data_IF_222077540111
#
_entry.id   IF_222077540111
#
_cell.length_a   1.000
_cell.length_b   1.000
_cell.length_c   1.000
_cell.angle_alpha   90.00
_cell.angle_beta   90.00
_cell.angle_gamma   90.00
#
_symmetry.space_group_name_H-M   'P 1'
#
loop_
_entity.id
_entity.type
_entity.pdbx_description
1 polymer ?
#
# COMPACT_ATOMS: atom_id res chain seq x y z
N UNK A 1 -17.45 -42.59 -17.90
CA UNK A 1 -17.87 -41.23 -18.48
C UNK A 1 -18.63 -40.67 -16.56
N UNK A 2 -17.76 -39.81 -16.04
CA UNK A 2 -16.74 -38.28 -16.10
C UNK A 2 -15.82 -38.32 -15.37
N UNK A 3 -14.23 -38.18 -16.21
CA UNK A 3 -13.20 -38.28 -14.96
C UNK A 3 -13.05 -36.78 -14.44
N UNK A 4 -13.43 -36.18 -13.61
CA UNK A 4 -13.25 -35.26 -12.95
C UNK A 4 -11.92 -34.93 -12.70
N UNK A 5 -10.76 -34.98 -13.86
CA UNK A 5 -9.27 -34.82 -13.67
C UNK A 5 -9.21 -33.24 -14.45
N UNK A 6 -9.65 -32.38 -14.47
CA UNK A 6 -8.64 -31.42 -14.65
C UNK A 6 -7.67 -31.57 -14.26
N UNK A 7 -6.89 -31.01 -15.67
CA UNK A 7 -5.52 -31.09 -16.16
C UNK A 7 -4.84 -30.01 -15.26
N UNK A 8 -4.08 -30.13 -14.63
CA UNK A 8 -2.91 -29.08 -13.80
C UNK A 8 -1.91 -29.18 -15.29
N UNK A 9 -1.83 -27.75 -15.13
CA UNK A 9 -0.97 -27.48 -16.61
C UNK A 9 0.34 -28.37 -15.81
N UNK A 10 1.10 -28.53 -16.67
CA UNK A 10 2.57 -28.78 -16.13
C UNK A 10 3.40 -27.50 -15.97
N UNK A 11 4.46 -26.71 -15.21
CA UNK A 11 4.84 -25.78 -15.30
C UNK A 11 5.30 -25.49 -16.32
N UNK A 12 6.03 -26.44 -17.07
CA UNK A 12 6.72 -26.32 -18.36
C UNK A 12 5.95 -25.74 -19.05
N UNK A 13 4.67 -26.06 -19.68
CA UNK A 13 3.38 -25.91 -20.58
C UNK A 13 3.29 -24.18 -20.64
N UNK A 14 3.23 -23.84 -18.84
CA UNK A 14 2.99 -22.37 -18.67
C UNK A 14 4.04 -21.47 -19.35
N UNK A 15 5.50 -21.80 -18.88
CA UNK A 15 6.35 -21.23 -19.36
C UNK A 15 6.88 -20.91 -21.08
N UNK A 16 6.20 -21.75 -21.56
CA UNK A 16 6.15 -22.52 -22.92
C UNK A 16 5.38 -21.34 -23.57
N UNK A 17 3.67 -21.43 -23.04
CA UNK A 17 3.20 -20.38 -23.50
C UNK A 17 2.93 -18.66 -23.41
N UNK A 18 3.80 -18.84 -22.03
CA UNK A 18 4.18 -16.84 -21.79
C UNK A 18 5.78 -16.61 -22.66
N UNK A 19 6.42 -17.65 -23.07
CA UNK A 19 7.44 -17.22 -24.02
C UNK A 19 8.34 -17.29 -23.56
N UNK A 20 8.62 -17.27 -22.08
CA UNK A 20 9.89 -17.30 -21.41
C UNK A 20 10.52 -18.37 -21.24
N UNK A 21 10.12 -19.85 -21.54
CA UNK A 21 11.41 -21.04 -21.74
C UNK A 21 10.54 -21.29 -23.58
N UNK A 22 11.82 -21.72 -24.13
CA UNK A 22 11.69 -22.70 -25.19
C UNK A 22 11.52 -24.25 -25.37
N UNK A 23 11.48 -25.46 -25.72
CA UNK A 23 11.25 -26.47 -25.77
C UNK A 23 12.59 -27.47 -25.28
N UNK A 24 13.48 -26.74 -25.76
CA UNK A 24 14.71 -27.26 -25.85
C UNK A 24 15.18 -26.92 -24.20
N UNK A 25 15.13 -25.52 -23.93
CA UNK A 25 15.10 -25.13 -22.31
C UNK A 25 14.41 -25.95 -21.36
N UNK A 26 13.40 -26.96 -21.88
CA UNK A 26 12.24 -27.12 -20.65
C UNK A 26 12.84 -28.89 -20.80
N UNK A 27 13.47 -29.55 -21.76
CA UNK A 27 13.87 -30.68 -21.81
C UNK A 27 14.93 -30.68 -21.03
N UNK A 28 15.89 -29.75 -20.79
CA UNK A 28 17.74 -29.04 -20.12
C UNK A 28 17.06 -29.26 -18.05
N UNK A 29 15.74 -28.80 -18.07
CA UNK A 29 15.11 -28.07 -17.01
C UNK A 29 14.96 -29.55 -16.68
N UNK A 30 14.16 -30.38 -17.06
CA UNK A 30 13.73 -31.72 -16.83
C UNK A 30 14.54 -32.55 -16.55
N UNK A 31 15.59 -32.67 -17.76
CA UNK A 31 17.02 -33.53 -17.12
C UNK A 31 17.67 -33.04 -15.59
N UNK A 32 17.82 -32.10 -15.85
CA UNK A 32 18.22 -31.29 -14.44
C UNK A 32 17.95 -31.55 -13.20
N UNK A 33 16.44 -31.56 -13.12
CA UNK A 33 15.40 -31.75 -12.18
C UNK A 33 15.33 -33.59 -11.57
N UNK A 34 15.75 -34.50 -12.92
CA UNK A 34 15.49 -35.60 -12.09
C UNK A 34 17.18 -36.08 -12.04
N UNK A 35 18.40 -35.30 -12.54
CA UNK A 35 20.01 -36.14 -11.84
C UNK A 35 19.54 -34.93 -10.24
N UNK A 36 19.22 -33.59 -10.47
CA UNK A 36 19.60 -33.56 -8.61
C UNK A 36 18.37 -33.30 -8.35
N UNK A 37 17.48 -34.22 -8.27
CA UNK A 37 16.43 -34.38 -7.76
C UNK A 37 15.68 -33.12 -6.91
N UNK A 38 15.55 -32.14 -7.46
CA UNK A 38 14.75 -30.55 -6.91
C UNK A 38 13.80 -30.28 -7.71
N UNK A 39 13.28 -29.18 -7.35
CA UNK A 39 11.74 -28.42 -8.16
C UNK A 39 11.86 -28.18 -9.95
N UNK A 40 10.90 -28.29 -10.61
CA UNK A 40 11.05 -27.33 -11.74
C UNK A 40 11.81 -25.88 -12.02
N UNK A 41 11.27 -24.85 -10.66
CA UNK A 41 11.46 -23.71 -10.56
C UNK A 41 12.78 -23.85 -10.29
N UNK A 42 13.58 -24.64 -9.26
CA UNK A 42 14.79 -24.73 -8.40
C UNK A 42 15.59 -25.12 -10.08
N UNK A 43 15.24 -25.94 -10.53
CA UNK A 43 16.02 -26.56 -11.57
C UNK A 43 16.09 -25.08 -12.46
N UNK A 44 15.11 -24.62 -12.92
CA UNK A 44 15.00 -22.98 -14.06
C UNK A 44 16.28 -22.24 -13.63
N UNK A 45 16.21 -22.15 -12.29
CA UNK A 45 16.99 -20.68 -11.54
C UNK A 45 18.57 -21.44 -11.45
N UNK A 46 18.29 -22.82 -11.25
CA UNK A 46 19.88 -23.29 -11.41
C UNK A 46 20.49 -23.04 -12.93
N UNK A 47 20.14 -23.34 -13.69
CA UNK A 47 20.59 -23.05 -15.26
C UNK A 47 20.07 -21.85 -15.94
N UNK A 48 19.76 -20.75 -14.93
CA UNK A 48 19.53 -19.38 -15.36
C UNK A 48 18.49 -18.98 -16.39
N UNK A 49 17.69 -20.10 -16.48
CA UNK A 49 16.54 -19.81 -17.66
C UNK A 49 15.63 -19.03 -17.33
N UNK A 50 15.19 -18.65 -15.90
CA UNK A 50 14.22 -18.47 -14.96
C UNK A 50 14.86 -17.36 -13.94
N UNK A 51 14.66 -16.39 -13.69
CA UNK A 51 14.63 -15.55 -12.72
C UNK A 51 13.53 -16.03 -11.24
N UNK A 52 13.86 -16.00 -10.50
CA UNK A 52 12.74 -15.95 -8.74
C UNK A 52 11.28 -15.23 -9.48
N UNK A 53 11.63 -14.02 -9.95
CA UNK A 53 10.50 -13.44 -9.94
C UNK A 53 9.05 -13.59 -11.14
N UNK A 54 9.86 -14.10 -12.42
CA UNK A 54 9.39 -15.10 -13.59
C UNK A 54 8.45 -16.32 -13.06
N UNK A 55 8.99 -16.80 -12.33
CA UNK A 55 8.64 -18.04 -11.74
C UNK A 55 7.45 -17.88 -10.65
N UNK A 56 7.89 -17.04 -9.75
CA UNK A 56 6.61 -17.03 -8.99
C UNK A 56 5.65 -15.84 -9.54
N UNK A 57 5.80 -15.07 -10.60
CA UNK A 57 5.24 -14.68 -11.61
C UNK A 57 3.65 -15.73 -12.40
N UNK A 58 4.80 -16.82 -12.71
CA UNK A 58 3.47 -17.47 -13.61
C UNK A 58 3.18 -18.55 -12.34
N UNK A 59 3.72 -18.64 -11.33
CA UNK A 59 2.94 -19.49 -10.49
C UNK A 59 1.25 -18.60 -9.42
N UNK A 60 1.83 -17.41 -9.75
CA UNK A 60 0.74 -17.07 -9.43
C UNK A 60 -0.70 -16.73 -10.08
N UNK A 61 -0.59 -17.14 -11.72
CA UNK A 61 -1.40 -16.92 -12.63
C UNK A 61 -1.87 -18.70 -12.10
N UNK A 62 -1.58 -19.59 -12.07
CA UNK A 62 -1.73 -20.93 -11.87
C UNK A 62 -2.47 -21.35 -10.27
N UNK A 63 -2.34 -20.44 -9.19
CA UNK A 63 -2.87 -21.01 -8.34
C UNK A 63 -3.91 -20.24 -8.06
N UNK A 64 -4.55 -19.05 -9.06
CA UNK A 64 -5.59 -18.73 -8.57
C UNK A 64 -5.52 -16.62 -7.95
N UNK A 65 -4.35 -16.84 -7.51
CA UNK A 65 -3.71 -15.47 -7.32
C UNK A 65 -4.11 -14.31 -8.31
N UNK A 66 -5.28 -13.87 -7.99
CA UNK A 66 -6.19 -13.09 -9.28
C UNK A 66 -5.61 -11.95 -9.12
N UNK A 67 -4.02 -11.90 -9.38
CA UNK A 67 -2.94 -10.66 -9.23
C UNK A 67 -3.01 -10.36 -10.70
N UNK A 68 -3.12 -10.90 -11.90
CA UNK A 68 -2.77 -10.51 -12.97
C UNK A 68 -3.87 -10.31 -14.16
N UNK A 69 -5.35 -10.70 -13.50
CA UNK A 69 -6.54 -10.44 -14.15
C UNK A 69 -6.91 -9.18 -13.93
N UNK A 70 -6.80 -8.25 -14.37
CA UNK A 70 -7.73 -6.56 -14.29
C UNK A 70 -6.80 -5.59 -13.87
N UNK A 71 -5.33 -5.16 -13.87
CA UNK A 71 -4.87 -3.97 -13.47
C UNK A 71 -4.83 -3.18 -14.61
N UNK A 72 -6.22 -3.16 -15.53
CA UNK A 72 -5.99 -2.11 -16.60
C UNK A 72 -6.40 -1.27 -16.31
N UNK A 73 -5.75 -0.28 -14.58
CA UNK A 73 -6.05 1.06 -13.93
C UNK A 73 -4.49 2.18 -14.03
N UNK A 74 -4.93 3.20 -13.93
CA UNK A 74 -4.12 4.18 -13.98
C UNK A 74 -2.91 3.81 -12.50
N UNK A 75 -3.69 2.94 -11.28
CA UNK A 75 -1.95 2.39 -10.38
C UNK A 75 -1.24 1.45 -10.83
N UNK A 76 -1.68 1.03 -11.94
CA UNK A 76 -0.15 -0.01 -12.49
C UNK A 76 1.17 0.59 -12.53
N UNK A 77 1.70 1.80 -13.07
CA UNK A 77 2.97 2.25 -13.48
C UNK A 77 3.43 2.58 -12.37
N UNK A 78 3.51 3.39 -10.98
CA UNK A 78 4.05 3.94 -10.15
C UNK A 78 3.97 2.43 -8.62
N UNK A 79 3.12 2.04 -8.93
CA UNK A 79 3.34 1.12 -7.60
C UNK A 79 4.09 -0.08 -7.99
N UNK A 80 5.06 -0.03 -6.87
CA UNK A 80 6.02 -0.93 -7.33
C UNK A 80 5.41 -2.35 -6.93
N UNK A 81 4.38 -2.16 -5.66
CA UNK A 81 3.91 -3.95 -5.11
C UNK A 81 2.76 -4.41 -6.48
N UNK A 82 2.40 -3.48 -6.83
CA UNK A 82 1.36 -4.36 -8.52
C UNK A 82 2.25 -4.86 -9.72
N UNK A 83 3.78 -4.01 -9.80
CA UNK A 83 4.46 -4.75 -10.59
C UNK A 83 5.18 -5.91 -10.13
N UNK A 84 5.63 -6.36 -8.86
CA UNK A 84 6.05 -7.03 -8.53
C UNK A 84 5.36 -7.85 -7.20
N UNK A 85 4.70 -8.14 -7.75
CA UNK A 85 3.87 -8.92 -6.59
C UNK A 85 4.58 -10.03 -5.62
N UNK A 86 5.42 -10.52 -5.74
CA UNK A 86 6.39 -11.51 -4.74
C UNK A 86 7.90 -10.95 -4.55
N UNK A 87 7.78 -9.68 -4.50
CA UNK A 87 8.59 -8.60 -3.85
C UNK A 87 8.48 -9.02 -2.13
N UNK A 88 9.16 -9.19 -1.36
CA UNK A 88 9.27 -8.38 -0.41
C UNK A 88 8.56 -7.38 0.63
N UNK A 89 8.79 -6.72 -0.31
CA UNK A 89 7.43 -5.37 0.00
C UNK A 89 6.14 -5.75 -0.57
N UNK A 90 5.84 -6.37 -1.20
CA UNK A 90 4.62 -6.89 -1.37
C UNK A 90 4.05 -7.86 -0.61
N UNK A 91 4.72 -8.74 -0.45
CA UNK A 91 4.44 -9.57 0.99
C UNK A 91 4.20 -8.89 2.11
N UNK A 92 5.23 -7.55 2.89
CA UNK A 92 4.96 -6.94 4.02
C UNK A 92 3.81 -6.26 4.16
N UNK A 93 3.27 -5.27 2.49
CA UNK A 93 1.56 -4.91 2.56
C UNK A 93 0.62 -6.04 2.37
N UNK A 94 1.00 -6.65 2.13
CA UNK A 94 -0.12 -7.89 2.42
C UNK A 94 -0.64 -8.42 3.94
N UNK A 95 0.65 -8.59 4.53
CA UNK A 95 0.86 -8.75 6.35
C UNK A 95 0.04 -7.72 6.75
N UNK A 96 0.55 -6.49 6.80
CA UNK A 96 0.01 -5.11 7.04
C UNK A 96 -1.75 -5.20 6.76
N UNK A 97 -2.43 -5.80 5.56
CA UNK A 97 -3.57 -5.50 5.36
C UNK A 97 -4.14 -6.36 6.30
N UNK A 98 -3.50 -7.41 5.93
CA UNK A 98 -4.00 -8.99 7.20
C UNK A 98 -4.10 -8.14 8.64
N UNK A 99 -3.31 -7.96 9.11
CA UNK A 99 -3.16 -7.38 10.78
C UNK A 99 -4.58 -6.79 10.81
N UNK A 100 -4.61 -5.51 9.87
CA UNK A 100 -5.35 -4.35 9.51
C UNK A 100 -6.92 -5.09 9.65
N UNK A 101 -7.27 -6.15 8.60
CA UNK A 101 -8.36 -6.92 8.76
C UNK A 101 -8.87 -7.86 10.00
N UNK A 102 -7.84 -8.06 10.49
CA UNK A 102 -8.07 -8.71 12.18
C UNK A 102 -7.99 -7.80 13.15
N UNK A 103 -7.51 -6.69 12.90
CA UNK A 103 -8.03 -6.09 14.27
C UNK A 103 -9.48 -4.96 14.21
N UNK A 104 -9.51 -5.03 12.85
CA UNK A 104 -11.21 -4.01 12.29
C UNK A 104 -12.29 -5.28 11.77
N UNK A 105 -11.82 -6.51 12.35
CA UNK A 105 -13.04 -8.03 11.99
C UNK A 105 -14.41 -7.90 12.19
N UNK A 106 -14.14 -6.87 13.63
CA UNK A 106 -16.07 -6.42 14.59
C UNK A 106 -16.21 -5.06 13.75
N UNK A 107 -15.64 -4.45 13.37
CA UNK A 107 -16.23 -3.40 12.86
C UNK A 107 -16.97 -3.33 11.32
N UNK A 108 -17.81 -2.40 11.39
CA UNK A 108 -18.48 -2.34 9.86
C UNK A 108 -17.44 -1.49 9.05
N UNK A 109 -16.69 -0.77 9.29
CA UNK A 109 -16.10 0.28 8.40
C UNK A 109 -14.10 0.29 9.33
N UNK A 110 -13.43 0.70 8.26
CA UNK A 110 -12.15 1.00 8.24
C UNK A 110 -11.94 2.56 7.77
N UNK A 111 -11.78 3.02 8.91
CA UNK A 111 -11.19 4.70 8.77
C UNK A 111 -9.74 5.17 9.06
N UNK A 112 -8.48 5.05 8.34
CA UNK A 112 -7.29 5.33 8.61
C UNK A 112 -6.87 6.68 8.23
N UNK A 113 -6.18 7.02 8.93
CA UNK A 113 -5.35 8.63 8.67
C UNK A 113 -4.19 7.89 8.33
N UNK A 114 -3.31 8.03 7.57
CA UNK A 114 -1.80 7.76 6.66
C UNK A 114 -1.13 9.09 7.18
N UNK A 115 -0.55 9.12 8.08
CA UNK A 115 0.37 10.34 8.59
C UNK A 115 1.81 9.98 8.83
N UNK A 116 2.62 11.24 9.01
CA UNK A 116 4.16 10.82 8.97
C UNK A 116 4.45 12.59 9.23
N UNK A 117 5.77 12.63 9.69
CA UNK A 117 6.23 13.47 10.53
C UNK A 117 7.03 14.45 9.97
N UNK A 118 7.53 14.20 8.57
CA UNK A 118 8.14 15.20 7.73
C UNK A 118 7.49 14.69 6.28
N UNK A 119 8.15 15.35 5.38
CA UNK A 119 7.69 15.53 3.93
C UNK A 119 8.86 14.24 3.31
N UNK A 120 8.18 13.81 2.37
CA UNK A 120 9.09 12.71 1.74
C UNK A 120 9.06 11.44 2.16
N UNK A 121 8.54 11.03 3.45
CA UNK A 121 8.43 10.01 3.63
C UNK A 121 7.92 8.51 3.42
N UNK A 122 7.13 8.64 2.17
CA UNK A 122 6.71 7.95 1.48
C UNK A 122 5.20 7.21 1.82
N UNK A 123 4.35 8.68 2.97
CA UNK A 123 3.45 8.62 3.21
C UNK A 123 2.14 8.12 2.17
N UNK A 124 1.92 9.08 1.21
CA UNK A 124 0.88 8.94 0.08
C UNK A 124 1.64 7.84 -0.91
N UNK A 125 2.77 6.92 -1.20
CA UNK A 125 2.99 5.77 -1.67
C UNK A 125 2.54 4.58 -0.81
N UNK A 126 2.46 4.61 0.58
CA UNK A 126 1.74 3.68 1.80
C UNK A 126 0.37 3.70 1.53
N UNK A 127 -0.30 4.84 1.53
CA UNK A 127 -1.61 5.05 1.86
C UNK A 127 -2.25 4.76 0.41
N UNK A 128 -1.83 5.00 -0.94
CA UNK A 128 -2.03 4.01 -2.19
C UNK A 128 -1.66 2.53 -1.98
N UNK A 129 -1.40 1.86 -1.71
CA UNK A 129 -0.31 0.83 -1.28
C UNK A 129 -1.45 0.05 -0.87
N UNK A 130 -1.79 0.52 0.23
CA UNK A 130 -2.65 -0.17 1.33
C UNK A 130 -4.10 -0.47 0.77
N UNK A 131 -4.46 0.84 0.24
CA UNK A 131 -5.83 1.27 -0.46
C UNK A 131 -5.72 0.01 -1.44
N UNK A 132 -5.50 -0.17 -2.27
CA UNK A 132 -5.39 -1.33 -3.41
C UNK A 132 -5.09 -2.42 -2.49
N UNK A 133 -4.41 -2.79 -1.47
CA UNK A 133 -4.04 -4.26 -0.89
C UNK A 133 -5.56 -4.45 -0.27
N UNK A 134 -6.49 -3.70 0.37
CA UNK A 134 -7.64 -3.79 0.90
C UNK A 134 -8.82 -4.00 -0.35
N UNK A 135 -8.55 -3.38 -1.54
CA UNK A 135 -9.14 -3.18 -2.25
C UNK A 135 -9.03 -4.83 -3.13
N UNK A 136 -8.14 -5.34 -3.28
CA UNK A 136 -7.85 -6.84 -3.89
C UNK A 136 -8.55 -7.61 -3.20
N UNK A 137 -8.47 -7.31 -1.44
CA UNK A 137 -8.62 -8.32 -0.54
C UNK A 137 -10.48 -8.15 -0.79
N UNK A 138 -10.95 -7.74 -1.39
CA UNK A 138 -12.82 -7.19 -1.78
C UNK A 138 -13.48 -6.37 -0.93
N UNK A 139 -13.00 -5.39 -0.33
CA UNK A 139 -13.12 -4.24 0.54
C UNK A 139 -13.23 -2.81 -0.47
N UNK A 140 -14.28 -2.50 -0.63
CA UNK A 140 -14.70 -1.57 -1.26
C UNK A 140 -13.94 -0.58 -0.47
N UNK A 141 -13.26 0.06 -1.54
CA UNK A 141 -12.09 0.79 -0.59
C UNK A 141 -12.15 2.75 -1.39
N UNK A 142 -12.14 3.52 -0.64
CA UNK A 142 -11.94 4.86 -0.79
C UNK A 142 -10.73 5.36 -0.06
N UNK A 143 -9.80 5.62 -1.39
CA UNK A 143 -8.74 6.39 -1.29
C UNK A 143 -8.95 8.35 -1.45
N UNK A 144 -8.94 8.82 -0.58
CA UNK A 144 -8.54 10.58 -0.70
C UNK A 144 -7.23 11.15 -0.36
N UNK A 145 -7.20 11.94 -1.12
CA UNK A 145 -6.18 12.93 -0.94
C UNK A 145 -6.77 13.93 -0.39
N UNK A 146 -6.18 13.98 1.03
CA UNK A 146 -6.40 15.00 2.28
C UNK A 146 -5.24 16.42 2.20
N UNK A 147 -4.32 16.20 1.51
CA UNK A 147 -3.37 17.32 1.46
C UNK A 147 -3.86 18.44 0.25
N UNK A 148 -4.99 19.21 1.30
CA UNK A 148 -5.05 20.16 0.34
C UNK A 148 -4.25 21.59 -0.15
N UNK A 149 -3.19 21.50 0.38
CA UNK A 149 -1.67 22.72 -0.31
C UNK A 149 -1.32 22.13 -1.07
N UNK A 150 -0.13 21.05 -0.98
CA UNK A 150 0.11 20.24 -2.28
C UNK A 150 0.14 19.19 -2.46
N UNK A 151 -1.49 18.35 -2.18
CA UNK A 151 -1.47 16.81 -2.40
C UNK A 151 -0.85 16.65 -3.70
N UNK A 152 -0.30 15.41 -4.14
CA UNK A 152 0.59 15.37 -5.32
C UNK A 152 0.49 13.57 -5.61
N UNK A 153 -0.67 12.88 -4.78
CA UNK A 153 -1.39 11.87 -4.99
C UNK A 153 -1.92 11.35 -6.36
N UNK A 154 -2.42 12.24 -6.85
CA UNK A 154 -3.01 12.17 -8.24
C UNK A 154 -1.89 12.04 -9.29
N UNK A 155 -0.67 12.40 -9.12
CA UNK A 155 0.63 11.88 -9.86
C UNK A 155 0.76 10.33 -9.93
N UNK A 156 0.90 9.74 -9.06
CA UNK A 156 1.33 8.23 -8.62
C UNK A 156 0.01 7.95 -9.36
N UNK A 157 -1.39 7.94 -9.50
CA UNK A 157 -2.21 7.16 -10.78
C UNK A 157 -2.01 8.08 -11.97
N UNK A 158 -0.70 9.19 -12.44
CA UNK A 158 -1.20 9.85 -13.48
C UNK A 158 -2.50 10.57 -14.21
N UNK A 159 -3.09 10.65 -12.78
CA UNK A 159 -4.45 11.52 -13.06
C UNK A 159 -4.49 13.03 -13.15
N UNK A 160 -5.03 13.78 -13.51
CA UNK A 160 -5.31 15.12 -13.74
C UNK A 160 -5.79 15.56 -12.62
N UNK A 161 -5.71 16.73 -12.09
CA UNK A 161 -6.18 16.91 -10.92
C UNK A 161 -7.25 18.09 -10.63
N UNK A 162 -8.26 18.84 -11.72
CA UNK A 162 -9.22 19.48 -11.75
C UNK A 162 -10.31 19.79 -10.29
N UNK A 163 -10.98 18.70 -10.19
CA UNK A 163 -11.83 18.98 -9.17
C UNK A 163 -11.08 17.83 -8.08
N UNK A 164 -11.96 17.87 -6.84
CA UNK A 164 -11.39 16.80 -6.21
C UNK A 164 -12.04 17.18 -4.51
N UNK A 165 -11.12 16.45 -3.16
CA UNK A 165 -11.81 16.75 -1.90
C UNK A 165 -11.64 18.18 -1.92
N UNK A 166 -11.64 18.89 -2.06
CA UNK A 166 -11.59 20.78 -1.90
C UNK A 166 -12.92 20.97 -2.66
N UNK A 167 -13.18 20.53 -3.92
CA UNK A 167 -14.63 20.88 -4.38
C UNK A 167 -15.50 20.31 -3.74
N UNK A 168 -15.56 19.23 -3.16
CA UNK A 168 -16.83 18.64 -2.22
C UNK A 168 -16.92 19.00 -0.85
N UNK A 169 -15.53 19.03 0.13
CA UNK A 169 -16.44 20.04 1.04
C UNK A 169 -16.59 21.71 0.94
N UNK A 170 -16.31 22.50 0.09
CA UNK A 170 -16.62 23.53 -0.62
C UNK A 170 -18.52 23.36 -1.27
N UNK A 171 -19.16 22.37 -1.17
CA UNK A 171 -20.45 22.53 -1.37
C UNK A 171 -20.19 22.15 -3.13
N UNK A 172 -19.95 22.54 -4.26
CA UNK A 172 -19.50 22.93 -5.20
C UNK A 172 -19.54 21.52 -6.26
N UNK A 173 -19.22 20.71 -5.78
CA UNK A 173 -19.39 19.34 -6.56
C UNK A 173 -19.87 17.98 -5.39
N UNK A 174 -20.40 16.66 -5.63
CA UNK A 174 -20.53 15.99 -4.99
C UNK A 174 -19.57 14.81 -5.21
N UNK A 175 -19.36 13.33 -4.55
CA UNK A 175 -18.54 12.82 -4.06
C UNK A 175 -18.22 11.97 -5.90
N UNK A 176 -19.88 11.39 -5.89
CA UNK A 176 -19.77 10.54 -7.31
C UNK A 176 -19.37 11.67 -8.41
N UNK A 177 -19.28 12.90 -8.44
CA UNK A 177 -18.94 13.46 -9.66
C UNK A 177 -17.70 13.73 -10.04
N UNK A 178 -16.69 13.33 -8.72
CA UNK A 178 -15.08 13.73 -8.69
C UNK A 178 -14.92 12.61 -8.28
N UNK A 179 -15.06 11.55 -7.70
CA UNK A 179 -13.86 9.98 -7.19
C UNK A 179 -14.07 9.36 -8.11
N UNK A 180 -12.89 9.05 -8.70
CA UNK A 180 -12.68 7.75 -10.11
C UNK A 180 -12.48 6.82 -9.56
N UNK A 181 -12.98 5.96 -10.43
CA UNK A 181 -12.71 4.41 -10.21
C UNK A 181 -11.51 4.17 -11.00
N UNK A 182 -10.34 3.46 -9.99
CA UNK A 182 -8.98 3.10 -10.07
C UNK A 182 -9.06 1.72 -10.37
N UNK A 183 -9.20 0.41 -9.81
CA UNK A 183 -9.06 -0.29 -10.40
C UNK A 183 -10.49 -1.04 -9.45
N UNK A 184 -11.31 -2.03 -9.47
CA UNK A 184 -12.41 -3.29 -9.01
C UNK A 184 -12.05 -2.73 -7.21
N UNK A 185 -13.39 -2.71 -6.99
CA UNK A 185 -13.24 -2.12 -5.45
C UNK A 185 -12.34 -1.24 -5.17
N UNK A 186 -11.62 -0.56 -5.79
CA UNK A 186 -11.17 1.07 -5.67
C UNK A 186 -11.63 2.17 -5.85
N UNK A 187 -12.03 3.48 -5.35
CA UNK A 187 -11.82 4.60 -5.77
C UNK A 187 -10.82 5.61 -5.47
N UNK A 188 -10.63 6.90 -5.57
CA UNK A 188 -9.73 8.04 -5.63
C UNK A 188 -10.35 9.21 -5.78
N UNK A 189 -9.92 10.01 -4.65
CA UNK A 189 -10.97 11.53 -4.05
C UNK A 189 -9.28 12.28 -4.59
N UNK A 190 -8.75 12.54 -5.55
CA UNK A 190 -7.99 13.66 -5.28
C UNK A 190 -8.38 14.69 -4.05
N UNK A 191 -7.43 15.71 -4.40
CA UNK A 191 -7.20 16.58 -3.74
C UNK A 191 -8.27 17.53 -3.88
N UNK A 192 -8.28 18.02 -5.22
CA UNK A 192 -8.89 18.73 -5.79
C UNK A 192 -7.96 20.53 -6.06
N UNK A 193 -8.38 21.86 -6.41
CA UNK A 193 -7.90 22.92 -6.26
C UNK A 193 -7.23 23.29 -4.67
N UNK A 194 -6.30 23.68 -4.98
CA UNK A 194 -5.84 24.53 -3.47
C UNK A 194 -7.00 25.69 -2.96
N UNK A 195 -7.43 25.41 -2.22
CA UNK A 195 -8.32 26.17 -1.18
C UNK A 195 -7.82 27.52 -1.00
N UNK A 196 -8.36 29.06 -1.01
CA UNK A 196 -7.53 30.11 -0.03
C UNK A 196 -7.51 29.41 1.43
N UNK A 197 -8.08 28.85 2.41
CA UNK A 197 -8.30 28.17 3.34
C UNK A 197 -8.75 26.65 3.61
N UNK A 198 -7.21 26.08 3.44
CA UNK A 198 -7.26 24.34 3.65
C UNK A 198 -8.03 24.03 5.20
N UNK A 199 -7.43 24.34 5.97
CA UNK A 199 -8.14 24.27 7.26
C UNK A 199 -9.81 24.02 7.53
N UNK A 200 -10.10 25.56 7.05
CA UNK A 200 -11.53 25.42 7.44
C UNK A 200 -12.25 24.48 6.57
N UNK A 201 -11.58 24.08 5.55
CA UNK A 201 -12.62 23.08 4.73
C UNK A 201 -12.18 21.58 5.36
N UNK A 202 -11.50 20.85 5.62
CA UNK A 202 -11.02 20.11 6.84
C UNK A 202 -11.50 20.16 8.27
N UNK A 203 -12.03 21.52 8.67
CA UNK A 203 -12.49 21.42 9.45
C UNK A 203 -13.55 20.29 10.74
N UNK A 204 -13.36 20.20 11.94
CA UNK A 204 -14.74 19.00 12.47
C UNK A 204 -16.22 19.96 12.19
N UNK A 205 -17.08 18.99 11.80
CA UNK A 205 -16.86 17.15 11.39
C UNK A 205 -17.19 17.35 10.08
N UNK A 206 -16.59 17.75 9.35
CA UNK A 206 -16.80 17.96 7.48
C UNK A 206 -16.00 16.39 7.24
N UNK A 207 -15.02 16.13 7.20
CA UNK A 207 -14.67 14.89 6.94
C UNK A 207 -15.01 13.91 7.20
N UNK A 208 -15.61 13.54 8.79
CA UNK A 208 -16.21 12.40 9.49
C UNK A 208 -17.49 13.13 8.75
N UNK A 209 -18.37 13.40 8.39
CA UNK A 209 -19.56 13.45 7.53
C UNK A 209 -19.58 13.08 6.59
N UNK A 210 -18.66 13.37 5.68
CA UNK A 210 -18.20 12.90 4.33
C UNK A 210 -18.48 11.41 4.39
N UNK A 211 -17.22 10.84 5.16
CA UNK A 211 -17.49 9.61 5.29
C UNK A 211 -18.68 8.63 5.88
N UNK A 212 -19.20 9.31 6.66
CA UNK A 212 -20.41 8.53 7.10
C UNK A 212 -21.95 8.61 6.33
N UNK A 213 -21.67 9.77 5.17
CA UNK A 213 -22.51 9.83 4.28
C UNK A 213 -22.08 8.71 3.38
N UNK A 214 -20.98 8.17 2.79
CA UNK A 214 -20.66 6.92 2.08
C UNK A 214 -20.45 5.96 3.03
N UNK A 215 -20.81 5.61 4.00
CA UNK A 215 -20.55 4.72 4.90
C UNK A 215 -21.11 3.32 4.25
N UNK A 216 -22.78 3.50 3.40
CA UNK A 216 -23.46 2.37 2.84
C UNK A 216 -22.54 1.63 1.58
N UNK A 217 -21.41 2.73 0.76
CA UNK A 217 -20.69 2.51 -0.34
C UNK A 217 -19.42 1.69 -0.16
N UNK A 218 -18.85 2.56 0.79
CA UNK A 218 -17.33 2.30 1.22
C UNK A 218 -16.98 1.52 2.50
N UNK A 219 -16.57 0.13 2.68
CA UNK A 219 -16.00 -0.19 3.66
C UNK A 219 -14.89 -0.15 4.35
N UNK A 220 -14.05 0.71 3.19
CA UNK A 220 -13.09 1.32 4.02
C UNK A 220 -12.54 2.71 3.18
N UNK A 221 -11.80 3.42 4.55
CA UNK A 221 -11.30 5.20 3.78
C UNK A 221 -9.86 5.01 4.57
N UNK A 222 -9.42 5.11 3.27
CA UNK A 222 -8.08 5.71 3.51
C UNK A 222 -7.50 7.15 3.51
N UNK A 223 -6.95 8.03 4.11
CA UNK A 223 -6.65 9.19 4.28
C UNK A 223 -5.52 9.35 3.82
N UNK A 224 -4.82 10.39 2.88
CA UNK A 224 -3.30 10.65 3.10
C UNK A 224 -3.77 12.03 3.06
N UNK A 225 -2.47 11.99 4.37
CA UNK A 225 -2.26 13.64 4.68
C UNK A 225 -1.51 14.57 5.06
N UNK A 226 -1.43 16.16 4.97
CA UNK A 226 0.02 16.63 4.75
C UNK A 226 0.81 16.30 5.99
N UNK A 227 2.30 16.74 5.63
CA UNK A 227 3.00 16.66 7.11
C UNK A 227 2.41 17.04 8.44
N UNK A 228 2.92 16.08 9.34
CA UNK A 228 2.74 16.79 10.85
C UNK A 228 3.58 17.60 11.31
N UNK A 229 4.68 17.80 10.97
CA UNK A 229 5.49 19.05 11.56
C UNK A 229 5.20 19.95 10.48
N UNK A 230 4.32 20.03 9.33
CA UNK A 230 4.24 21.79 9.04
C UNK A 230 2.93 22.23 9.32
N UNK A 231 2.25 21.59 9.58
CA UNK A 231 0.93 22.43 9.83
C UNK A 231 -0.55 21.29 10.79
N UNK A 232 -1.47 21.47 11.67
CA UNK A 232 -2.27 20.47 12.26
C UNK A 232 -3.30 19.67 11.36
N UNK A 233 -3.33 19.93 9.90
CA UNK A 233 -3.84 18.94 9.12
C UNK A 233 -4.47 17.78 9.46
N UNK A 234 -2.82 16.70 9.87
CA UNK A 234 -3.21 15.69 9.78
C UNK A 234 -3.24 15.30 11.15
N UNK A 235 -3.33 15.87 12.14
CA UNK A 235 -4.02 15.49 13.71
C UNK A 235 -5.70 15.69 13.61
N UNK A 236 -5.70 16.56 12.60
CA UNK A 236 -7.44 17.29 12.28
C UNK A 236 -8.41 16.08 11.52
N UNK A 237 -7.26 15.48 10.18
CA UNK A 237 -8.07 14.72 10.07
C UNK A 237 -7.91 13.38 10.82
N UNK A 238 -6.56 13.00 11.43
CA UNK A 238 -6.74 11.53 12.15
C UNK A 238 -7.84 11.70 13.35
N UNK A 239 -8.35 13.01 14.16
CA UNK A 239 -9.10 12.83 14.94
C UNK A 239 -10.69 12.32 14.29
N UNK A 240 -10.91 12.43 12.82
CA UNK A 240 -11.69 12.48 12.05
C UNK A 240 -12.21 10.83 12.24
N UNK A 241 -11.20 10.43 11.81
CA UNK A 241 -11.25 8.76 11.11
C UNK A 241 -10.77 8.29 12.52
N UNK A 242 -10.53 8.42 13.80
CA UNK A 242 -10.46 7.94 15.06
C UNK A 242 -9.22 6.97 14.83
N UNK A 243 -8.50 6.53 14.30
CA UNK A 243 -7.18 5.23 13.63
C UNK A 243 -5.73 6.58 12.88
N UNK A 244 -4.84 6.22 13.55
CA UNK A 244 -3.79 6.84 12.12
C UNK A 244 -2.75 5.34 12.05
N UNK A 245 -1.87 5.58 11.11
CA UNK A 245 -0.84 4.72 10.63
C UNK A 245 0.54 5.38 10.61
N UNK A 246 1.16 5.28 11.27
CA UNK A 246 2.30 5.86 10.89
C UNK A 246 3.27 6.01 9.96
N UNK A 247 3.91 6.49 9.57
CA UNK A 247 4.92 6.33 8.28
C UNK A 247 6.17 7.10 8.31
N UNK A 248 7.50 6.23 8.81
CA UNK A 248 8.44 6.69 8.83
C UNK A 248 9.70 6.09 8.22
N UNK A 249 10.51 6.95 7.34
CA UNK A 249 11.38 6.74 6.48
C UNK A 249 12.88 5.93 7.03
N UNK A 250 12.96 5.08 7.01
CA UNK A 250 14.31 4.38 7.28
C UNK A 250 15.80 4.76 6.93
N UNK A 251 16.27 5.56 8.35
CA UNK A 251 17.47 5.94 8.00
C UNK A 251 17.76 7.70 7.94
N UNK A 252 16.24 8.19 8.20
CA UNK A 252 15.90 9.46 7.45
C UNK A 252 14.93 10.30 8.98
N UNK A 253 14.07 9.55 9.34
CA UNK A 253 13.09 10.26 10.35
C UNK A 253 13.65 9.62 11.58
N UNK A 254 13.78 10.82 12.44
CA UNK A 254 14.34 11.01 13.69
C UNK A 254 13.64 10.04 14.64
N UNK A 255 14.13 9.47 15.94
CA UNK A 255 13.03 8.96 16.69
C UNK A 255 12.31 9.52 17.56
N UNK A 256 12.38 10.65 18.13
CA UNK A 256 11.98 11.67 18.45
C UNK A 256 11.14 12.45 17.78
N UNK A 257 10.68 12.87 16.27
CA UNK A 257 10.07 12.90 15.53
C UNK A 257 9.14 12.09 15.56
N UNK A 258 8.76 11.05 15.71
CA UNK A 258 8.26 9.74 15.47
C UNK A 258 7.62 10.19 16.80
N UNK A 259 8.40 10.15 17.85
CA UNK A 259 7.56 9.78 19.21
C UNK A 259 6.53 11.22 19.41
N UNK A 260 7.03 12.38 18.96
CA UNK A 260 6.71 13.71 19.07
C UNK A 260 5.05 13.76 18.22
N UNK A 261 5.30 12.84 17.19
CA UNK A 261 3.56 12.54 15.92
C UNK A 261 2.99 11.64 16.94
N UNK A 262 3.53 10.67 17.51
CA UNK A 262 2.70 9.82 18.21
C UNK A 262 1.82 10.36 19.45
N UNK A 263 2.24 11.22 20.59
CA UNK A 263 1.89 11.98 20.95
C UNK A 263 1.31 12.78 20.79
N UNK A 264 1.22 13.34 19.61
CA UNK A 264 0.37 14.53 18.95
C UNK A 264 -0.93 13.93 18.55
N UNK A 265 -1.10 12.66 18.30
CA UNK A 265 -1.89 11.90 18.16
C UNK A 265 -2.76 10.79 18.94
N UNK A 266 -2.17 10.91 20.30
CA UNK A 266 -2.65 10.63 21.45
C UNK A 266 -3.32 11.81 21.86
N UNK A 267 -2.62 12.78 21.83
CA UNK A 267 -3.52 14.50 22.17
C UNK A 267 -4.87 14.79 21.67
N UNK A 268 -4.92 14.25 20.37
CA UNK A 268 -6.07 14.25 19.63
C UNK A 268 -7.06 13.51 19.74
N UNK A 269 -6.52 12.45 20.61
CA UNK A 269 -7.56 11.52 21.04
C UNK A 269 -7.87 10.16 19.61
N UNK A 270 -6.55 9.80 19.12
CA UNK A 270 -6.58 9.44 17.77
C UNK A 270 -6.12 8.07 18.15
N UNK A 271 -6.19 6.58 18.02
CA UNK A 271 -5.60 5.42 18.31
C UNK A 271 -4.72 5.14 17.25
N UNK A 272 -3.22 5.02 17.81
CA UNK A 272 -2.54 4.96 16.75
C UNK A 272 -2.11 2.89 16.63
N UNK A 273 -2.42 2.43 15.33
CA UNK A 273 -2.53 1.46 14.92
C UNK A 273 -0.98 0.87 14.75
N UNK A 274 0.08 1.83 14.46
CA UNK A 274 1.36 1.39 14.44
C UNK A 274 2.65 2.21 13.50
N UNK A 275 3.63 1.51 12.77
CA UNK A 275 4.37 2.18 12.42
C UNK A 275 4.77 1.49 11.37
N UNK A 276 5.10 1.86 10.21
CA UNK A 276 5.03 1.48 9.08
C UNK A 276 6.57 1.85 8.42
N UNK A 277 8.03 1.41 8.69
CA UNK A 277 9.09 1.65 8.44
C UNK A 277 9.52 1.52 6.13
N UNK A 278 9.30 2.30 6.01
CA UNK A 278 9.54 2.98 4.20
C UNK A 278 10.72 2.80 4.06
N UNK A 279 11.26 2.04 2.86
CA UNK A 279 12.48 2.16 2.55
C UNK A 279 12.64 3.17 1.28
N UNK A 280 12.23 4.17 1.19
CA UNK A 280 11.96 5.46 -0.23
C UNK A 280 13.14 4.72 -0.41
N UNK A 281 13.71 4.96 -1.67
CA UNK A 281 14.96 5.11 -2.75
C UNK A 281 15.57 6.27 -2.32
N UNK A 282 16.80 6.62 -1.50
CA UNK A 282 17.80 7.81 -1.66
C UNK A 282 18.15 7.49 -2.96
N UNK A 283 18.16 9.34 -3.34
CA UNK A 283 18.26 9.32 -4.64
C UNK A 283 19.74 10.17 -4.10
N UNK A 284 20.21 9.90 -2.82
CA UNK A 284 21.66 9.72 -2.60
C UNK A 284 22.69 8.61 -2.88
N UNK A 285 22.75 8.35 -3.81
CA UNK A 285 24.48 7.78 -3.41
C UNK A 285 25.46 8.11 -2.25
N UNK A 286 25.28 7.81 -1.27
CA UNK A 286 26.53 7.45 -0.58
C UNK A 286 26.93 5.97 0.27
N UNK A 287 28.28 5.81 -0.83
CA UNK A 287 28.99 4.70 0.09
C UNK A 287 28.81 4.27 1.60
N UNK A 288 28.01 3.34 2.23
CA UNK A 288 28.10 3.08 3.53
C UNK A 288 28.69 2.02 4.07
N UNK A 289 30.00 1.87 4.18
CA UNK A 289 30.67 0.52 4.71
C UNK A 289 30.09 0.15 5.97
N UNK A 290 29.80 -1.35 6.08
CA UNK A 290 28.80 -1.98 7.19
C UNK A 290 30.11 -1.87 8.51
N UNK A 291 29.25 -1.33 9.57
CA UNK A 291 29.51 -1.25 11.11
C UNK A 291 28.26 -1.79 11.74
N UNK A 292 28.80 -2.95 12.23
CA UNK A 292 28.34 -4.19 13.20
C UNK A 292 27.22 -3.35 14.32
N UNK A 293 25.98 -4.14 14.12
CA UNK A 293 24.71 -3.70 15.52
C UNK A 293 25.46 -4.02 16.89
N UNK A 294 24.76 -3.31 17.68
CA UNK A 294 24.92 -3.38 19.66
C UNK A 294 24.05 -3.15 19.77
N UNK A 295 23.54 -4.39 20.38
CA UNK A 295 22.39 -4.88 21.52
C UNK A 295 22.02 -4.04 22.61
N UNK A 296 21.22 -3.56 23.19
CA UNK A 296 21.13 -3.00 24.63
C UNK A 296 20.19 -3.32 24.97
N UNK A 297 20.12 -4.17 26.02
CA UNK A 297 19.14 -4.75 27.04
C UNK A 297 19.67 -4.32 28.65
N UNK A 298 19.02 -3.68 29.55
CA UNK A 298 19.16 -3.45 30.96
C UNK A 298 17.91 -3.16 31.65
N UNK A 299 17.28 -3.84 32.13
CA UNK A 299 16.42 -3.79 33.08
C UNK A 299 16.40 -3.30 34.64
N UNK A 300 15.72 -2.20 34.80
CA UNK A 300 15.64 -1.24 35.91
C UNK A 300 16.17 -2.34 37.26
N UNK A 301 16.65 -1.06 38.02
CA UNK A 301 16.71 -1.07 39.92
C UNK A 301 16.12 -0.53 40.51
N UNK A 302 14.87 -0.60 40.73
CA UNK A 302 14.50 0.33 42.13
C UNK A 302 15.47 1.08 42.91
N UNK A 303 15.19 1.94 43.21
CA UNK A 303 15.68 2.86 44.68
C UNK A 303 15.11 2.64 45.66
N UNK A 304 15.07 2.40 46.72
CA UNK A 304 14.50 2.37 48.25
C UNK A 304 14.93 4.16 48.78
#
# INVERSE_FOLDING_TARGET
>A
MSAAKQKVARLGDLFLEQGLLDAHQIEQIGQTQRERKMRFGDAALHLGFLTQSQIEAALGEQFGHSNQLQYSGLAGEKLTFLRQPFSRESEEIRRLRSELLLKFANQDQIRIAVVSAGTADGKSYMAASLAVALAQAGRRTLLIDTDLRNGDLHQLFGIENPDGLSSVLAQRRTLDEVALPLMPNLHFLPAGPLPPNPLELIRLPEIRRLLDQHAERFDAFILDTFPASLASDAQMIAHQTGYALLIARKDQTEIDDLRALKESMQIAGVEVLGTVFNHAPSTQKKNLTISRFKTWFRPGRRKG
#
